data_IF_897434990415
#
_entry.id   IF_897434990415
#
_cell.length_a   1.000
_cell.length_b   1.000
_cell.length_c   1.000
_cell.angle_alpha   90.00
_cell.angle_beta   90.00
_cell.angle_gamma   90.00
#
_symmetry.space_group_name_H-M   'P 1'
#
loop_
_entity.id
_entity.type
_entity.pdbx_description
1 polymer ?
#
# COMPACT_ATOMS: atom_id res chain seq x y z
N UNK A 1 -7.12 -21.77 -10.46
CA UNK A 1 -7.81 -20.60 -11.06
C UNK A 1 -6.51 -19.54 -10.80
N UNK A 2 -6.13 -18.86 -11.57
CA UNK A 2 -5.20 -17.52 -10.67
C UNK A 2 -6.42 -16.79 -10.74
N UNK A 3 -6.34 -16.17 -9.35
CA UNK A 3 -7.04 -14.55 -8.35
C UNK A 3 -6.41 -14.03 -9.29
N UNK A 4 -7.50 -13.12 -9.87
CA UNK A 4 -7.75 -12.11 -10.87
C UNK A 4 -7.35 -11.09 -9.83
N UNK A 5 -6.05 -10.88 -9.64
CA UNK A 5 -6.00 -9.57 -8.85
C UNK A 5 -6.00 -7.70 -9.43
N UNK A 6 -6.66 -7.12 -9.19
CA UNK A 6 -6.79 -5.63 -9.35
C UNK A 6 -5.55 -4.80 -9.22
N UNK A 7 -4.79 -4.80 -8.67
CA UNK A 7 -3.43 -4.45 -8.07
C UNK A 7 -2.31 -5.45 -8.22
N UNK A 8 -0.52 -4.75 -8.55
CA UNK A 8 0.37 -5.56 -8.22
C UNK A 8 1.51 -5.06 -7.06
N UNK A 9 2.13 -5.66 -6.45
CA UNK A 9 3.47 -5.39 -5.51
C UNK A 9 4.42 -4.67 -6.55
N UNK A 10 4.22 -3.21 -6.56
CA UNK A 10 5.22 -2.26 -7.15
C UNK A 10 3.97 -1.31 -8.13
N UNK A 11 2.60 -1.31 -7.98
CA UNK A 11 2.19 -0.39 -8.75
C UNK A 11 2.12 0.80 -7.49
N UNK A 12 2.37 1.82 -8.59
CA UNK A 12 1.97 3.05 -7.69
C UNK A 12 0.57 3.70 -7.87
N UNK A 13 0.16 4.13 -6.83
CA UNK A 13 -0.91 4.33 -6.88
C UNK A 13 -1.64 5.68 -5.72
N UNK A 14 -2.50 6.33 -5.87
CA UNK A 14 -2.54 7.94 -5.30
C UNK A 14 -4.18 7.64 -4.32
N UNK A 15 -4.26 8.24 -3.88
CA UNK A 15 -5.57 8.25 -2.88
C UNK A 15 -6.28 9.48 -3.33
N UNK A 16 -7.73 9.51 -3.17
CA UNK A 16 -8.23 10.56 -3.52
C UNK A 16 -8.13 12.21 -3.21
N UNK A 17 -7.16 12.22 -1.60
CA UNK A 17 -6.90 13.06 -1.82
C UNK A 17 -5.38 13.33 -2.36
N UNK A 18 -5.20 12.92 -3.41
CA UNK A 18 -3.97 13.23 -4.00
C UNK A 18 -2.34 12.73 -3.19
N UNK A 19 -2.36 11.78 -2.31
CA UNK A 19 -1.61 11.13 -1.51
C UNK A 19 -0.62 9.72 -2.31
N UNK A 20 0.52 9.97 -2.57
CA UNK A 20 0.87 8.72 -3.27
C UNK A 20 1.31 8.54 -2.37
N UNK A 21 1.35 6.69 -3.04
CA UNK A 21 2.04 5.28 -2.46
C UNK A 21 2.51 4.20 -3.07
N UNK A 22 2.50 3.14 -2.75
CA UNK A 22 3.14 2.06 -3.57
C UNK A 22 2.19 0.17 -3.12
N UNK A 23 1.84 -0.10 -3.54
CA UNK A 23 1.42 -1.35 -3.43
C UNK A 23 2.12 -2.30 -3.08
N UNK A 24 2.06 -3.10 -2.05
CA UNK A 24 3.61 -3.70 -1.44
C UNK A 24 3.01 -5.22 -1.59
N UNK A 25 3.96 -6.18 -1.36
CA UNK A 25 3.78 -8.10 -1.00
C UNK A 25 3.66 -7.73 0.04
N UNK A 26 3.03 -8.95 0.47
CA UNK A 26 2.60 -9.81 1.30
C UNK A 26 3.76 -9.99 2.28
N UNK A 27 4.83 -9.96 1.61
CA UNK A 27 6.40 -10.36 2.82
C UNK A 27 5.91 -8.62 3.26
N UNK A 28 6.16 -8.04 2.26
CA UNK A 28 6.82 -7.19 2.52
C UNK A 28 5.74 -6.02 4.08
N UNK A 29 4.47 -6.34 3.61
CA UNK A 29 3.29 -6.10 4.70
C UNK A 29 3.29 -6.70 6.05
N UNK A 30 3.69 -7.78 6.08
CA UNK A 30 3.75 -8.75 7.11
C UNK A 30 5.67 -8.17 8.15
N UNK A 31 6.29 -7.39 7.16
CA UNK A 31 7.46 -6.58 8.23
C UNK A 31 7.01 -5.40 8.50
N UNK A 32 6.13 -4.28 7.53
CA UNK A 32 6.29 -3.29 7.99
C UNK A 32 5.33 -2.76 9.08
N UNK A 33 4.30 -3.96 9.06
CA UNK A 33 3.04 -3.71 9.95
C UNK A 33 3.12 -4.01 11.62
N UNK A 34 4.71 -4.44 11.29
CA UNK A 34 5.52 -4.49 12.54
C UNK A 34 6.33 -3.43 13.39
N UNK A 35 7.26 -2.65 12.01
CA UNK A 35 7.79 -1.61 12.26
C UNK A 35 7.28 -0.16 12.07
N UNK A 36 6.16 -0.03 11.05
CA UNK A 36 5.63 1.15 10.64
C UNK A 36 4.49 1.75 11.31
N UNK A 37 4.54 2.86 11.31
CA UNK A 37 3.56 3.08 12.18
C UNK A 37 1.97 2.95 11.03
N UNK A 38 0.42 2.64 11.51
CA UNK A 38 -0.51 2.76 10.33
C UNK A 38 -1.14 4.22 10.46
N UNK A 39 -1.51 4.69 9.32
CA UNK A 39 -1.61 5.87 8.82
C UNK A 39 -3.22 6.18 9.30
N UNK A 40 -3.78 5.68 9.07
CA UNK A 40 -5.58 5.48 9.24
C UNK A 40 -6.46 6.19 7.83
N UNK A 41 -5.95 6.27 6.87
CA UNK A 41 -6.05 7.57 5.97
C UNK A 41 -7.62 6.91 5.94
N UNK A 42 -8.54 8.17 5.47
CA UNK A 42 -9.55 8.22 4.43
C UNK A 42 -9.61 6.84 3.43
N UNK A 43 -10.36 6.12 3.26
CA UNK A 43 -10.64 5.22 2.72
C UNK A 43 -10.01 3.47 2.52
N UNK A 44 -9.08 3.63 4.14
CA UNK A 44 -8.40 2.56 4.66
C UNK A 44 -9.51 1.84 4.96
N UNK A 45 -9.01 0.16 4.87
CA UNK A 45 -9.90 -0.75 5.72
C UNK A 45 -10.30 -1.19 6.70
N UNK A 46 -10.86 -0.21 7.30
CA UNK A 46 -11.48 -0.91 8.64
C UNK A 46 -12.58 -1.41 8.30
N UNK A 47 -12.12 -3.08 9.40
CA UNK A 47 -13.53 -4.17 9.90
C UNK A 47 -13.14 -4.10 11.34
N UNK A 48 -13.28 -3.66 12.19
CA UNK A 48 -13.83 -4.58 13.83
C UNK A 48 -13.19 -5.52 13.83
N UNK A 49 -12.86 -6.30 14.50
CA UNK A 49 -12.24 -8.00 15.10
C UNK A 49 -11.63 -8.52 13.92
N UNK A 50 -10.98 -7.85 12.95
CA UNK A 50 -10.77 -8.99 11.50
C UNK A 50 -9.15 -8.71 11.24
N UNK A 51 -8.74 -9.72 11.08
CA UNK A 51 -7.22 -9.66 10.64
C UNK A 51 -6.87 -9.10 9.37
N UNK A 52 -6.07 -8.20 9.00
CA UNK A 52 -5.67 -7.58 7.33
C UNK A 52 -5.15 -9.22 6.68
N UNK A 53 -6.24 -9.50 5.78
CA UNK A 53 -5.71 -10.10 4.49
C UNK A 53 -5.88 -9.43 3.76
N UNK A 54 -4.61 -9.17 2.94
CA UNK A 54 -4.54 -8.93 1.60
C UNK A 54 -4.86 -9.65 0.48
N UNK A 55 -5.52 -9.35 -0.04
CA UNK A 55 -6.09 -9.96 -1.50
C UNK A 55 -5.92 -9.25 -2.88
N UNK A 56 -5.52 -8.03 -2.80
CA UNK A 56 -4.97 -7.34 -3.93
C UNK A 56 -6.10 -7.33 -4.74
N UNK A 57 -7.58 -7.44 -4.10
CA UNK A 57 -9.19 -7.07 -4.94
C UNK A 57 -9.74 -6.17 -3.83
N UNK A 58 -9.57 -6.33 -2.97
CA UNK A 58 -10.57 -5.55 -1.92
C UNK A 58 -9.78 -4.61 -1.02
N UNK A 59 -9.03 -5.55 -0.31
CA UNK A 59 -7.89 -5.29 0.72
C UNK A 59 -6.41 -5.31 0.06
N UNK A 60 -5.52 -3.72 -0.13
CA UNK A 60 -4.30 -3.80 -1.12
C UNK A 60 -3.23 -3.01 -0.13
N UNK A 61 -2.59 -3.67 0.72
CA UNK A 61 -1.85 -2.85 1.25
C UNK A 61 -0.91 -1.88 0.67
N UNK A 62 -0.71 -0.69 1.06
CA UNK A 62 -0.16 0.22 0.80
C UNK A 62 0.98 1.41 1.37
N UNK A 63 2.10 1.38 0.99
CA UNK A 63 3.24 2.36 1.73
C UNK A 63 3.19 3.26 0.89
N UNK A 64 3.26 4.67 2.12
CA UNK A 64 2.94 6.04 1.59
C UNK A 64 4.52 6.85 1.46
N UNK A 65 4.22 7.88 1.19
CA UNK A 65 5.73 8.59 1.25
C UNK A 65 5.76 9.79 2.26
N UNK A 66 4.53 9.37 3.39
CA UNK A 66 5.11 9.64 4.54
C UNK A 66 5.35 8.75 5.54
N UNK A 67 5.78 7.28 5.09
CA UNK A 67 6.75 6.34 6.02
C UNK A 67 5.75 5.48 6.62
N UNK A 68 4.49 5.88 6.53
CA UNK A 68 2.99 5.17 7.55
C UNK A 68 2.68 3.93 6.24
N UNK A 69 1.71 3.26 6.66
CA UNK A 69 1.25 2.09 5.97
C UNK A 69 -0.48 2.25 6.25
N UNK A 70 -1.18 1.88 5.15
CA UNK A 70 -2.55 1.61 5.55
C UNK A 70 -3.15 0.31 4.35
N UNK A 71 -3.94 -0.53 4.71
CA UNK A 71 -4.25 -1.16 3.75
C UNK A 71 -5.47 -0.58 3.09
N UNK A 72 -5.87 -0.53 1.81
CA UNK A 72 -6.68 0.43 1.26
C UNK A 72 -7.79 -0.36 0.54
N UNK A 73 -8.84 0.17 0.85
CA UNK A 73 -9.88 -0.35 -0.27
C UNK A 73 -9.37 -0.02 -2.10
N UNK A 74 -9.86 -1.03 -2.94
CA UNK A 74 -9.40 -0.93 -4.11
C UNK A 74 -10.56 0.34 -4.41
N UNK A 75 -11.57 0.79 -4.44
CA UNK A 75 -12.32 1.66 -4.84
C UNK A 75 -11.78 2.88 -3.73
N UNK A 76 -10.36 3.47 -3.12
CA UNK A 76 -10.14 4.60 -2.36
C UNK A 76 -9.03 4.98 -3.26
N UNK A 77 -8.40 4.02 -4.03
CA UNK A 77 -7.13 4.36 -4.28
C UNK A 77 -7.16 4.04 -6.27
N UNK A 78 -6.13 4.70 -6.81
CA UNK A 78 -6.08 4.95 -7.87
C UNK A 78 -4.89 4.82 -8.52
N UNK A 79 -4.37 3.67 -9.55
CA UNK A 79 -3.37 3.10 -10.18
C UNK A 79 -2.84 4.89 -10.83
N UNK A 80 -1.64 5.07 -10.48
CA UNK A 80 -0.93 6.64 -11.67
C UNK A 80 0.44 6.16 -11.90
N UNK A 81 0.83 6.98 -13.27
CA UNK A 81 1.88 6.71 -13.75
C UNK A 81 2.58 7.99 -13.43
N UNK A 82 2.09 9.24 -12.73
CA UNK A 82 2.58 10.24 -12.88
C UNK A 82 3.37 10.51 -11.86
N UNK A 83 3.87 9.50 -11.00
CA UNK A 83 4.24 10.09 -9.68
C UNK A 83 5.82 10.42 -9.89
N UNK A 84 6.50 11.42 -9.41
CA UNK A 84 7.73 12.23 -9.77
C UNK A 84 8.25 11.13 -9.25
N UNK A 85 9.70 11.06 -9.92
CA UNK A 85 10.83 9.61 -9.93
C UNK A 85 11.65 10.17 -8.20
N UNK A 86 11.74 11.02 -7.93
CA UNK A 86 12.05 11.61 -6.24
C UNK A 86 11.49 10.71 -5.32
N UNK A 87 9.94 10.67 -5.14
CA UNK A 87 8.71 9.80 -4.65
C UNK A 87 8.74 8.74 -5.26
N UNK A 88 9.52 7.62 -6.15
CA UNK A 88 9.21 6.76 -6.70
C UNK A 88 10.43 5.95 -5.70
N UNK A 89 11.57 6.96 -5.93
CA UNK A 89 12.75 5.96 -5.79
C UNK A 89 12.61 6.09 -4.06
N UNK A 90 11.96 7.15 -3.76
CA UNK A 90 12.08 7.30 -2.17
C UNK A 90 11.09 6.02 -1.66
N UNK A 91 10.50 5.51 -2.13
CA UNK A 91 9.09 4.74 -1.90
C UNK A 91 9.84 3.67 -2.07
N UNK A 92 10.82 3.35 -2.70
CA UNK A 92 11.53 1.95 -3.20
C UNK A 92 12.95 1.61 -1.95
N UNK A 93 13.16 2.50 -1.76
CA UNK A 93 13.89 2.97 -0.71
C UNK A 93 13.40 2.25 0.71
N UNK A 94 12.22 2.83 1.25
CA UNK A 94 11.53 2.34 2.29
C UNK A 94 11.47 0.84 2.43
N UNK A 95 10.89 0.42 1.02
CA UNK A 95 10.85 -1.06 0.91
C UNK A 95 12.07 -1.94 1.33
N UNK A 96 13.47 -1.40 0.79
CA UNK A 96 14.45 -1.96 0.64
C UNK A 96 15.27 -2.19 1.97
N UNK A 97 14.81 -1.22 3.21
CA UNK A 97 15.04 -1.05 4.46
C UNK A 97 14.46 -1.83 4.92
N UNK A 98 13.53 -2.51 4.71
CA UNK A 98 12.43 -3.33 5.28
C UNK A 98 12.51 -4.42 5.03
N UNK A 99 13.17 -4.83 4.02
CA UNK A 99 13.84 -6.13 3.56
C UNK A 99 14.41 -6.84 4.01
N UNK A 100 15.36 -6.00 5.29
CA UNK A 100 16.72 -6.74 6.27
C UNK A 100 16.09 -7.50 6.91
#
# INVERSE_FOLDING_TARGET
>A
MERKRLFEAGDTVATFTGQAGIVISEEVFAKISKNLKEGRRPGHYFAPGCCHNPDYVIQIPVLFEDGTYDVMRAMNIKRTTGLPEEKKSYLLNLIHDQKG
#
